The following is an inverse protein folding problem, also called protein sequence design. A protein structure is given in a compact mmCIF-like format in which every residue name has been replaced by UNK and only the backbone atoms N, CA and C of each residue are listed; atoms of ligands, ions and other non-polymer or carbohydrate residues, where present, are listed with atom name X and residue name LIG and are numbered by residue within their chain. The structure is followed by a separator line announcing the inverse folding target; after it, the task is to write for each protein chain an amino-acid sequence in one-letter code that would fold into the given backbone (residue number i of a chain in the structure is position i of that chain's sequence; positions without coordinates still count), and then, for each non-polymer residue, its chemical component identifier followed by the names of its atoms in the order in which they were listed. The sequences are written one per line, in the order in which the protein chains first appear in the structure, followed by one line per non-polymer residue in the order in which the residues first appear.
data_IF_105579540004
#
_entry.id   IF_105579540004
#
_cell.length_a   1.000
_cell.length_b   1.000
_cell.length_c   1.000
_cell.angle_alpha   90.00
_cell.angle_beta   90.00
_cell.angle_gamma   90.00
#
_symmetry.space_group_name_H-M   'P 1'
#
loop_
_entity.id
_entity.type
_entity.pdbx_description
1 polymer ?
#
# COMPACT_ATOMS: atom_id res chain seq x y z
N UNK A 1 7.83 9.05 -18.19
CA UNK A 1 7.94 8.81 -16.67
C UNK A 1 9.00 8.22 -15.75
N UNK A 2 8.94 8.44 -15.17
CA UNK A 2 10.06 7.88 -14.60
C UNK A 2 9.72 5.83 -13.89
N UNK A 3 10.75 5.12 -14.47
CA UNK A 3 10.08 3.67 -14.66
C UNK A 3 10.49 2.83 -13.29
N UNK A 4 8.79 2.16 -12.88
CA UNK A 4 9.15 1.65 -11.77
C UNK A 4 9.48 0.72 -11.56
N UNK A 5 10.77 -0.28 -10.93
CA UNK A 5 11.62 -1.62 -10.46
C UNK A 5 10.45 -2.07 -9.62
N UNK A 6 10.03 -3.45 -10.09
CA UNK A 6 9.50 -4.13 -9.27
C UNK A 6 10.04 -5.08 -9.54
N UNK A 7 11.24 -5.66 -9.69
CA UNK A 7 12.13 -6.40 -9.65
C UNK A 7 13.28 -6.61 -8.29
N UNK A 8 13.21 -7.08 -7.48
CA UNK A 8 14.26 -6.54 -6.25
C UNK A 8 15.17 -8.19 -6.38
N UNK A 9 16.95 -7.37 -6.23
CA UNK A 9 17.86 -8.70 -6.22
C UNK A 9 18.19 -8.30 -4.79
N UNK A 10 17.55 -8.02 -3.76
CA UNK A 10 18.17 -8.17 -2.29
C UNK A 10 17.73 -8.94 -1.39
N UNK A 11 18.06 -9.11 0.40
CA UNK A 11 17.64 -9.61 1.09
C UNK A 11 16.30 -10.00 0.52
N UNK A 12 15.85 -11.46 1.13
CA UNK A 12 14.60 -11.90 0.84
C UNK A 12 14.11 -12.54 2.34
N UNK A 13 13.00 -12.16 2.79
CA UNK A 13 12.40 -12.86 4.43
C UNK A 13 11.70 -13.70 3.27
N UNK A 14 11.48 -15.47 3.73
CA UNK A 14 10.14 -16.27 3.40
C UNK A 14 9.38 -16.31 4.56
N UNK A 15 8.17 -16.69 4.37
CA UNK A 15 6.87 -16.75 5.38
C UNK A 15 5.78 -17.65 5.06
N UNK A 16 5.20 -17.93 5.95
CA UNK A 16 3.99 -18.84 5.05
C UNK A 16 2.54 -18.32 6.28
N UNK A 17 1.80 -17.18 5.22
CA UNK A 17 1.04 -16.66 5.94
C UNK A 17 -0.20 -16.77 4.80
N UNK A 18 -0.78 -17.83 5.07
CA UNK A 18 -1.76 -17.85 3.86
C UNK A 18 -2.81 -16.66 3.20
N UNK A 19 -3.23 -16.53 2.33
CA UNK A 19 -3.64 -15.39 1.17
C UNK A 19 -3.03 -13.93 1.58
N UNK A 20 -1.83 -13.78 1.95
CA UNK A 20 -1.31 -12.82 2.14
C UNK A 20 -0.28 -13.24 1.00
N UNK A 21 -0.23 -11.73 0.19
CA UNK A 21 0.55 -11.48 -0.93
C UNK A 21 1.64 -10.27 -0.64
N UNK A 22 3.09 -10.13 -0.44
CA UNK A 22 3.78 -8.85 -0.48
C UNK A 22 4.00 -8.44 -1.69
N UNK A 23 4.02 -7.34 -2.28
CA UNK A 23 4.60 -6.58 -3.20
C UNK A 23 5.76 -4.88 -2.93
N UNK A 24 6.45 -5.14 -4.00
CA UNK A 24 7.39 -3.58 -3.30
C UNK A 24 7.83 -2.82 -4.97
N UNK A 25 7.74 -1.99 -4.80
CA UNK A 25 8.11 -0.98 -6.02
C UNK A 25 8.55 -0.21 -5.74
N UNK A 26 9.70 0.53 -6.55
CA UNK A 26 10.55 1.46 -5.96
C UNK A 26 10.68 2.41 -7.75
N UNK A 27 11.18 3.44 -7.19
CA UNK A 27 11.95 4.96 -8.34
C UNK A 27 13.35 5.20 -8.33
N UNK A 28 14.32 4.63 -8.31
CA UNK A 28 15.79 4.66 -8.29
C UNK A 28 15.98 5.75 -8.58
N UNK A 29 15.04 7.07 -9.28
CA UNK A 29 15.46 8.46 -9.41
C UNK A 29 15.55 8.99 -7.94
N UNK A 30 14.31 9.00 -7.35
CA UNK A 30 13.82 9.56 -6.00
C UNK A 30 14.22 9.00 -4.71
N UNK A 31 15.29 7.96 -5.06
CA UNK A 31 14.89 6.64 -3.92
C UNK A 31 14.17 6.44 -3.03
N UNK A 32 12.82 6.42 -4.08
CA UNK A 32 11.85 6.02 -2.95
C UNK A 32 10.68 4.51 -3.68
N UNK A 33 10.07 4.73 -2.97
CA UNK A 33 9.10 4.18 -3.20
C UNK A 33 7.86 3.41 -1.93
N UNK A 34 6.99 1.90 -2.76
CA UNK A 34 6.27 1.84 -1.85
C UNK A 34 6.52 0.05 -1.34
N UNK A 35 5.65 0.02 -0.68
CA UNK A 35 5.22 -1.51 -0.46
C UNK A 35 3.50 -2.15 -0.11
N UNK A 36 3.22 -3.33 -0.35
CA UNK A 36 1.77 -3.58 -0.28
C UNK A 36 2.27 -5.02 0.28
N UNK A 37 0.69 -4.80 1.23
CA UNK A 37 0.27 -6.27 1.84
C UNK A 37 -0.96 -6.42 1.54
N UNK A 38 -1.32 -7.59 0.53
CA UNK A 38 -2.09 -7.85 -0.44
C UNK A 38 -3.64 -8.71 0.35
N UNK A 39 -4.14 -8.69 0.97
CA UNK A 39 -4.98 -10.33 1.15
C UNK A 39 -5.99 -10.53 0.22
N UNK A 40 -6.35 -12.16 -0.22
CA UNK A 40 -7.04 -12.30 -1.28
C UNK A 40 -8.74 -12.54 -0.67
N UNK A 41 -8.77 -12.11 0.33
CA UNK A 41 -10.28 -11.96 0.94
C UNK A 41 -10.16 -10.68 1.84
N UNK A 42 -9.35 -9.79 2.32
CA UNK A 42 -9.22 -9.08 2.84
C UNK A 42 -9.44 -9.40 4.53
N UNK A 43 -8.86 -8.30 5.58
CA UNK A 43 -8.79 -9.03 6.61
C UNK A 43 -9.26 -7.85 7.88
N UNK A 44 -9.76 -7.97 8.95
CA UNK A 44 -9.73 -6.84 10.03
C UNK A 44 -8.40 -6.45 10.35
N UNK A 45 -8.69 -5.29 10.90
CA UNK A 45 -7.37 -4.67 11.54
C UNK A 45 -8.04 -3.87 12.57
N UNK A 46 -7.15 -3.75 13.64
CA UNK A 46 -6.77 -2.47 14.49
C UNK A 46 -5.47 -1.45 14.23
N UNK A 47 -5.23 -0.42 14.97
CA UNK A 47 -4.31 0.52 14.70
C UNK A 47 -4.11 1.30 15.70
N UNK A 48 -2.34 1.17 16.15
CA UNK A 48 -1.97 2.35 17.22
C UNK A 48 -1.34 3.31 16.42
N UNK A 49 -2.00 4.26 16.28
CA UNK A 49 -0.87 5.78 16.24
C UNK A 49 -0.49 6.60 16.64
N UNK A 50 0.91 6.94 16.42
CA UNK A 50 1.50 7.81 17.74
C UNK A 50 2.64 8.42 16.73
N UNK A 51 3.50 9.42 17.69
CA UNK A 51 3.68 10.88 16.82
C UNK A 51 3.12 11.91 16.81
N UNK A 52 3.62 12.86 16.22
CA UNK A 52 3.39 14.04 16.22
C UNK A 52 2.94 14.49 14.80
N UNK A 53 3.17 13.53 13.84
CA UNK A 53 2.78 14.14 12.70
C UNK A 53 2.80 13.00 11.41
N UNK A 54 1.62 11.66 12.06
CA UNK A 54 1.45 11.09 10.94
C UNK A 54 0.68 11.30 9.73
N UNK A 55 0.95 10.65 8.80
CA UNK A 55 0.19 10.65 7.64
C UNK A 55 -0.23 9.11 7.23
N UNK A 56 -1.71 9.20 7.02
CA UNK A 56 -2.47 7.82 7.19
C UNK A 56 -3.17 8.11 6.24
N UNK A 57 -3.73 6.51 5.71
CA UNK A 57 -5.41 6.91 4.84
C UNK A 57 -6.36 5.59 5.05
N UNK A 58 -7.35 5.36 6.05
CA UNK A 58 -8.13 4.95 6.69
C UNK A 58 -7.45 3.94 7.66
N UNK A 59 -6.49 4.15 8.18
CA UNK A 59 -5.48 3.15 8.88
C UNK A 59 -5.80 4.00 10.63
N UNK A 60 -6.61 5.00 10.95
CA UNK A 60 -6.70 5.89 12.02
C UNK A 60 -8.16 4.93 13.15
N UNK A 61 -8.36 3.84 12.34
CA UNK A 61 -9.72 3.11 13.13
C UNK A 61 -9.53 1.86 12.93
N UNK A 62 -10.21 0.83 13.80
CA UNK A 62 -10.47 -0.62 13.65
C UNK A 62 -11.19 -0.76 12.53
N UNK A 63 -11.15 -1.90 11.54
CA UNK A 63 -11.71 -1.54 10.01
C UNK A 63 -11.22 -2.86 9.94
N UNK A 64 -11.07 -2.91 8.11
CA UNK A 64 -11.49 -4.24 7.08
C UNK A 64 -10.35 -3.62 5.95
N UNK A 65 -9.58 -3.94 6.14
CA UNK A 65 -8.67 -3.60 4.51
C UNK A 65 -8.64 -5.15 3.59
N UNK A 66 -8.46 -4.87 2.62
CA UNK A 66 -7.98 -5.64 0.96
C UNK A 66 -6.58 -5.71 1.12
N UNK A 67 -5.91 -4.04 0.90
CA UNK A 67 -4.58 -4.29 1.30
C UNK A 67 -3.77 -3.22 2.29
N UNK A 68 -2.96 -2.97 2.83
CA UNK A 68 -2.61 -1.73 3.25
C UNK A 68 -0.79 -1.56 2.47
N UNK A 69 -0.94 -0.23 2.21
CA UNK A 69 0.09 -0.32 1.43
C UNK A 69 1.16 1.44 2.11
N UNK A 70 2.43 1.13 2.35
CA UNK A 70 3.35 2.28 3.25
C UNK A 70 4.02 2.52 1.85
N UNK A 71 4.54 3.69 1.92
CA UNK A 71 5.17 4.66 1.38
C UNK A 71 6.16 5.71 1.45
N UNK A 72 6.99 6.03 0.82
CA UNK A 72 7.46 7.06 1.31
C UNK A 72 7.44 8.15 0.19
N UNK A 73 8.23 9.34 -0.10
CA UNK A 73 7.26 10.48 -0.28
C UNK A 73 6.77 11.58 0.21
N UNK A 74 6.79 11.21 1.76
CA UNK A 74 5.74 11.87 2.52
C UNK A 74 3.98 12.35 2.22
N UNK A 75 3.27 13.63 2.46
CA UNK A 75 2.21 13.51 1.86
C UNK A 75 1.88 13.38 0.74
N UNK A 76 2.49 13.31 -0.31
CA UNK A 76 2.67 13.18 -2.19
C UNK A 76 2.42 11.83 -1.72
N UNK A 77 3.32 10.61 -0.87
CA UNK A 77 3.13 9.51 -0.80
C UNK A 77 1.55 8.73 -1.09
N UNK A 78 1.04 9.26 -0.17
CA UNK A 78 -0.40 9.25 -0.21
C UNK A 78 -1.06 8.62 -1.13
N UNK A 79 -0.94 8.81 -2.59
CA UNK A 79 -1.05 8.52 -4.10
C UNK A 79 -1.42 7.06 -4.03
N UNK A 80 -0.07 6.41 -3.54
CA UNK A 80 -0.04 4.96 -3.68
C UNK A 80 -0.33 4.27 -3.06
N UNK A 81 -1.44 4.97 -2.00
CA UNK A 81 -2.48 3.78 -1.28
C UNK A 81 -3.73 4.13 -2.52
N UNK A 82 -4.36 5.13 -3.46
CA UNK A 82 -4.98 5.45 -3.92
C UNK A 82 -4.93 4.16 -5.32
N UNK A 83 -3.17 4.26 -5.52
CA UNK A 83 -3.22 3.28 -6.80
C UNK A 83 -3.46 1.55 -6.81
N UNK A 84 -3.33 1.51 -5.28
CA UNK A 84 -3.17 0.01 -5.10
C UNK A 84 -4.79 -0.15 -5.09
N UNK A 85 -5.70 0.49 -4.83
CA UNK A 85 -7.02 0.53 -4.33
C UNK A 85 -7.87 0.28 -5.77
N UNK A 86 -7.05 1.54 -7.00
CA UNK A 86 -7.41 1.58 -8.42
C UNK A 86 -6.78 -0.21 -8.51
N UNK A 87 -6.21 -0.12 -8.68
CA UNK A 87 -5.36 -1.38 -9.29
C UNK A 87 -6.26 -3.06 -8.90
N UNK A 88 -6.56 -3.05 -7.62
CA UNK A 88 -7.27 -4.17 -6.82
C UNK A 88 -8.96 -3.59 -7.67
N UNK A 89 -9.70 -2.95 -7.44
CA UNK A 89 -10.63 -2.79 -8.26
C UNK A 89 -10.42 -3.31 -10.05
N UNK A 90 -10.04 -2.84 -10.93
CA UNK A 90 -9.35 -3.28 -12.32
C UNK A 90 -9.18 -4.80 -12.12
N UNK A 91 -8.84 -5.42 -11.22
CA UNK A 91 -8.59 -7.03 -11.48
C UNK A 91 -10.11 -7.36 -10.81
N UNK A 92 -11.11 -6.86 -10.40
CA UNK A 92 -12.28 -7.36 -10.04
C UNK A 92 -13.60 -6.94 -11.87
N UNK A 93 -12.52 -6.27 -12.46
CA UNK A 93 -13.28 -5.68 -13.67
C UNK A 93 -14.81 -5.03 -12.71
N UNK A 94 -15.33 -4.19 -14.18
CA UNK A 94 -15.82 -2.59 -14.60
C UNK A 94 -17.27 -3.23 -14.02
N UNK A 95 -17.57 -4.41 -14.88
CA UNK A 95 -19.58 -4.77 -14.75
C UNK A 95 -19.84 -4.75 -13.48
N UNK A 96 -21.19 -4.51 -13.25
CA UNK A 96 -21.57 -4.64 -11.80
C UNK A 96 -21.47 -4.20 -11.03
N UNK A 97 -20.88 -2.87 -10.60
CA UNK A 97 -20.41 -2.50 -9.18
C UNK A 97 -21.10 -2.13 -8.34
N UNK A 98 -21.41 -2.70 -6.74
CA UNK A 98 -21.23 -2.32 -5.72
C UNK A 98 -20.88 -1.54 -4.99
N UNK A 99 -21.31 -0.95 -3.81
CA UNK A 99 -20.58 -0.31 -2.65
C UNK A 99 -19.70 -1.14 -2.61
N UNK A 100 -19.82 -2.33 -2.00
CA UNK A 100 -19.18 -3.76 -1.36
C UNK A 100 -17.67 -3.90 -2.03
N UNK A 101 -17.75 -3.94 -3.71
CA UNK A 101 -16.68 -3.95 -4.58
C UNK A 101 -15.92 -3.27 -4.50
N UNK A 102 -16.12 -1.95 -3.53
CA UNK A 102 -14.91 -0.87 -3.79
C UNK A 102 -13.69 -1.55 -2.59
N UNK A 103 -12.52 -1.69 -3.07
CA UNK A 103 -11.44 -2.31 -2.39
C UNK A 103 -11.07 -1.64 -1.19
N UNK A 104 -11.02 -1.76 0.10
CA UNK A 104 -10.74 -1.28 0.99
C UNK A 104 -9.37 -1.02 1.21
N UNK A 105 -8.28 0.02 1.01
CA UNK A 105 -7.11 0.09 1.45
C UNK A 105 -7.03 0.96 1.86
N UNK A 106 -5.98 0.22 3.28
CA UNK A 106 -5.15 1.85 4.22
C UNK A 106 -3.44 1.64 3.73
N UNK A 107 -3.26 2.66 4.69
CA UNK A 107 -2.19 2.77 4.31
C UNK A 107 -1.41 3.97 5.56
N UNK A 108 0.40 3.99 5.42
CA UNK A 108 0.87 4.76 5.83
C UNK A 108 2.12 5.50 5.13
N UNK A 109 2.83 7.16 5.44
CA UNK A 109 3.68 7.40 4.43
C UNK A 109 4.96 7.26 5.61
N UNK A 110 6.21 7.60 5.18
CA UNK A 110 7.37 8.52 5.73
C UNK A 110 7.66 9.35 5.07
N UNK A 111 8.37 10.12 5.54
CA UNK A 111 9.44 11.31 4.98
C UNK A 111 10.58 11.20 4.38
N UNK A 112 11.00 10.61 3.54
CA UNK A 112 12.40 10.35 2.81
C UNK A 112 12.75 11.26 2.15
N UNK A 113 12.46 12.88 1.89
CA UNK A 113 13.25 13.69 0.37
C UNK A 113 14.34 14.25 0.78
N UNK A 114 15.06 14.44 0.08
CA UNK A 114 16.70 14.45 -0.32
C UNK A 114 17.39 13.71 -0.09
N UNK A 115 17.38 12.28 0.00
CA UNK A 115 18.51 10.74 0.33
C UNK A 115 18.81 10.74 -1.35
N UNK A 116 18.62 11.92 -2.22
CA UNK A 116 18.94 11.53 -4.04
C UNK A 116 19.53 12.83 -4.31
#
# INVERSE_FOLDING_TARGET
MPTTATTFDGPALTFDIPGLSVGVAEYEEGPTGCTVFAFERGVPFVSDIRGGSPGTVRADKTGFARAFCFAGGSLLGLEAVAGVASALFDRRGHDHVLWTDIPAVAGAIIFDFGLG
#
